data_IF_165693814791
#
_entry.id   IF_165693814791
#
_cell.length_a   1.000
_cell.length_b   1.000
_cell.length_c   1.000
_cell.angle_alpha   90.00
_cell.angle_beta   90.00
_cell.angle_gamma   90.00
#
_symmetry.space_group_name_H-M   'P 1'
#
loop_
_entity.id
_entity.type
_entity.pdbx_description
1 polymer ?
#
# COMPACT_ATOMS: atom_id res chain seq x y z
N UNK A 1 7.21 10.17 11.52
CA UNK A 1 7.82 9.50 9.95
C UNK A 1 8.96 9.59 10.27
N UNK A 2 9.55 11.07 10.89
CA UNK A 2 11.09 11.01 10.55
C UNK A 2 12.20 9.98 11.88
N UNK A 3 11.33 9.38 12.95
CA UNK A 3 11.79 7.95 13.30
C UNK A 3 12.09 6.87 12.35
N UNK A 4 11.08 6.71 11.75
CA UNK A 4 11.11 5.54 10.77
C UNK A 4 12.03 5.90 9.71
N UNK A 5 12.20 6.63 8.66
CA UNK A 5 13.28 7.39 7.83
C UNK A 5 14.50 7.31 8.40
N UNK A 6 14.77 7.58 9.77
CA UNK A 6 16.40 7.87 9.99
C UNK A 6 16.19 6.06 10.26
N UNK A 7 15.74 5.24 10.75
CA UNK A 7 16.07 3.69 10.59
C UNK A 7 15.80 3.08 9.31
N UNK A 8 15.57 3.61 7.79
CA UNK A 8 15.46 3.42 6.93
C UNK A 8 16.59 3.66 6.51
N UNK A 9 17.86 4.83 6.77
CA UNK A 9 18.93 5.41 6.47
C UNK A 9 20.09 4.41 7.14
N UNK A 10 19.67 4.02 8.58
CA UNK A 10 20.80 3.16 9.20
C UNK A 10 20.48 1.83 8.49
N UNK A 11 19.39 1.22 7.78
CA UNK A 11 19.59 -0.48 7.86
C UNK A 11 18.88 -0.76 6.16
N UNK A 12 18.44 0.22 5.83
CA UNK A 12 17.95 -0.13 4.31
C UNK A 12 16.68 -0.46 4.73
N UNK A 13 15.59 -0.32 2.99
CA UNK A 13 14.17 -0.68 3.44
C UNK A 13 14.21 -1.73 3.54
N UNK A 14 14.60 -2.96 2.70
CA UNK A 14 14.40 -4.06 2.84
C UNK A 14 14.92 -4.60 4.39
N UNK A 15 15.94 -4.69 4.30
CA UNK A 15 16.34 -5.07 5.77
C UNK A 15 15.82 -4.15 7.20
N UNK A 16 14.68 -3.38 6.81
CA UNK A 16 14.34 -2.84 8.31
C UNK A 16 12.64 -3.98 8.15
N UNK A 17 12.06 -3.89 7.01
CA UNK A 17 10.88 -4.77 6.69
C UNK A 17 10.99 -5.98 7.19
N UNK A 18 12.24 -6.77 6.84
CA UNK A 18 12.67 -8.34 7.00
C UNK A 18 12.65 -8.25 8.57
N UNK A 19 13.62 -7.14 9.01
CA UNK A 19 13.66 -7.70 10.61
C UNK A 19 12.59 -7.09 11.28
N UNK A 20 11.94 -6.32 10.96
CA UNK A 20 10.44 -6.34 11.92
C UNK A 20 9.16 -6.68 11.12
N UNK A 21 8.86 -7.56 9.87
CA UNK A 21 7.39 -7.67 9.45
C UNK A 21 6.99 -7.99 10.25
N UNK A 22 7.16 -9.07 11.53
CA UNK A 22 6.25 -9.75 12.53
C UNK A 22 5.95 -8.82 13.89
N UNK A 23 6.43 -7.50 13.85
CA UNK A 23 6.39 -6.19 15.04
C UNK A 23 5.86 -4.90 14.33
N UNK A 24 5.64 -4.98 13.27
CA UNK A 24 6.10 -3.57 12.36
C UNK A 24 4.78 -2.90 13.01
N UNK A 25 4.43 -2.04 13.57
CA UNK A 25 3.21 -0.55 13.97
C UNK A 25 4.01 0.10 13.09
N UNK A 26 2.72 0.75 12.31
CA UNK A 26 3.06 2.20 11.80
C UNK A 26 2.65 3.35 12.71
N UNK A 27 3.45 4.40 13.18
CA UNK A 27 3.54 5.24 14.16
C UNK A 27 2.39 6.11 14.31
N UNK A 28 1.66 6.50 12.78
CA UNK A 28 0.41 7.41 12.26
C UNK A 28 -1.00 6.49 11.93
N UNK A 29 -1.24 5.63 13.02
CA UNK A 29 -1.77 4.38 12.32
C UNK A 29 -3.25 5.13 12.69
N UNK A 30 -3.85 5.85 13.63
CA UNK A 30 -4.79 6.75 14.11
C UNK A 30 -4.92 7.24 13.27
N UNK A 31 -4.07 8.41 12.05
CA UNK A 31 -4.20 9.68 11.79
C UNK A 31 -4.34 9.26 10.35
N UNK A 32 -3.43 7.44 10.03
CA UNK A 32 -3.95 7.19 8.53
C UNK A 32 -5.55 7.07 8.75
N UNK A 33 -5.98 5.66 9.17
CA UNK A 33 -7.72 5.65 9.68
C UNK A 33 -8.60 6.36 9.00
N UNK A 34 -8.23 7.88 10.19
CA UNK A 34 -9.13 8.96 10.44
C UNK A 34 -8.94 9.31 8.13
N UNK A 35 -7.97 9.89 8.25
CA UNK A 35 -7.22 10.04 6.82
C UNK A 35 -8.45 9.09 5.70
N UNK A 36 -8.65 7.80 5.58
CA UNK A 36 -9.01 6.78 5.20
C UNK A 36 -10.32 7.10 5.13
N UNK A 37 -11.15 7.04 6.53
CA UNK A 37 -12.33 7.12 6.57
C UNK A 37 -12.78 8.47 6.13
N UNK A 38 -12.18 9.86 5.58
CA UNK A 38 -12.42 10.89 5.43
C UNK A 38 -12.20 11.03 3.72
N UNK A 39 -11.55 9.86 3.21
CA UNK A 39 -11.26 9.40 2.01
C UNK A 39 -12.78 9.18 1.16
N UNK A 40 -13.43 7.72 1.74
CA UNK A 40 -14.81 6.62 1.64
C UNK A 40 -15.73 8.50 1.20
N UNK A 41 -15.97 9.48 2.07
CA UNK A 41 -16.94 10.43 1.73
C UNK A 41 -16.56 11.19 0.38
N UNK A 42 -15.36 11.19 -0.25
CA UNK A 42 -15.03 12.17 -1.80
C UNK A 42 -15.07 11.06 -2.87
N UNK A 43 -14.20 9.64 -2.30
CA UNK A 43 -13.94 8.90 -3.67
C UNK A 43 -14.68 7.50 -3.24
N UNK A 44 -15.22 7.41 -4.53
CA UNK A 44 -16.49 6.31 -4.84
C UNK A 44 -15.34 5.39 -5.52
N UNK A 45 -15.07 3.97 -4.12
CA UNK A 45 -13.61 3.65 -4.12
C UNK A 45 -14.25 2.03 -4.88
N UNK A 46 -15.36 2.18 -5.64
CA UNK A 46 -15.99 0.93 -6.15
C UNK A 46 -16.18 -0.08 -5.41
N UNK A 47 -15.77 -1.30 -6.57
CA UNK A 47 -15.89 -2.65 -5.76
C UNK A 47 -14.95 -3.63 -5.56
N UNK A 48 -13.97 -3.29 -6.38
CA UNK A 48 -12.40 -3.94 -6.27
C UNK A 48 -11.44 -2.93 -5.70
N UNK A 49 -10.35 -2.96 -5.34
CA UNK A 49 -9.57 -2.20 -4.30
C UNK A 49 -8.42 -3.29 -4.20
N UNK A 50 -6.99 -2.09 -5.16
CA UNK A 50 -5.73 -2.88 -4.66
C UNK A 50 -5.12 -2.04 -3.31
N UNK A 51 -5.05 -2.52 -2.17
CA UNK A 51 -4.28 -1.62 -1.09
C UNK A 51 -2.59 -1.98 -1.73
N UNK A 52 -1.68 -0.83 -2.30
CA UNK A 52 -0.74 -1.13 -2.53
C UNK A 52 0.15 -0.50 -0.85
N UNK A 53 1.12 -0.91 -0.98
CA UNK A 53 2.15 -1.22 -0.11
C UNK A 53 1.12 -1.70 1.01
N UNK A 54 0.64 -2.33 1.22
CA UNK A 54 -0.32 -2.75 2.10
C UNK A 54 0.18 -3.15 3.64
N UNK A 55 1.45 -3.37 4.14
CA UNK A 55 1.82 -3.95 4.99
C UNK A 55 0.78 -4.69 6.28
N UNK A 56 0.30 -4.34 6.78
CA UNK A 56 -0.24 -5.57 8.12
C UNK A 56 -1.66 -5.42 7.70
N UNK A 57 -2.20 -4.34 6.27
CA UNK A 57 -3.85 -4.55 6.13
C UNK A 57 -4.71 -3.24 7.04
N UNK A 58 -3.84 -2.62 7.08
CA UNK A 58 -4.58 -0.98 8.46
C UNK A 58 -5.90 -0.64 6.92
N UNK A 59 -5.21 -0.11 6.17
CA UNK A 59 -6.06 0.57 4.72
C UNK A 59 -7.49 -0.50 4.65
N UNK A 60 -6.89 -2.26 4.09
CA UNK A 60 -7.94 -2.77 4.23
C UNK A 60 -8.45 -2.68 4.96
N UNK A 61 -8.43 -3.24 6.59
CA UNK A 61 -9.40 -3.49 7.79
C UNK A 61 -10.21 -1.89 7.27
N UNK A 62 -9.87 -0.77 7.63
CA UNK A 62 -10.80 0.57 7.71
C UNK A 62 -11.90 0.40 6.13
N UNK A 63 -11.03 -0.04 4.95
CA UNK A 63 -12.28 0.47 3.55
C UNK A 63 -13.10 -1.63 2.98
N UNK A 64 -12.86 -2.08 4.41
CA UNK A 64 -13.52 -3.44 4.29
C UNK A 64 -15.49 -2.87 4.87
N UNK A 65 -15.36 -2.30 5.35
CA UNK A 65 -16.84 -1.66 5.81
C UNK A 65 -17.76 -1.36 4.85
N UNK A 66 -17.15 -0.57 3.73
CA UNK A 66 -17.37 -0.35 2.31
C UNK A 66 -17.17 -0.57 0.95
N UNK A 67 -16.51 -1.95 0.99
CA UNK A 67 -15.36 -2.56 -0.04
C UNK A 67 -15.48 -4.03 -0.33
N UNK A 68 -16.11 -4.68 -0.95
CA UNK A 68 -16.30 -6.38 -0.72
C UNK A 68 -15.00 -7.21 -1.54
N UNK A 69 -14.33 -6.09 -2.11
CA UNK A 69 -13.03 -7.05 -3.11
C UNK A 69 -11.90 -6.15 -2.76
N UNK A 70 -10.92 -6.76 -1.67
CA UNK A 70 -9.54 -6.08 -1.56
C UNK A 70 -8.44 -6.98 -1.53
N UNK A 71 -7.43 -6.42 -2.54
CA UNK A 71 -6.28 -7.50 -2.31
C UNK A 71 -5.39 -6.20 -1.93
N UNK A 72 -3.62 -6.84 -1.46
CA UNK A 72 -2.73 -6.43 -0.79
C UNK A 72 -1.91 -6.38 -2.35
N UNK A 73 -1.01 -5.60 -1.88
CA UNK A 73 0.57 -5.50 -2.25
C UNK A 73 1.60 -5.29 -1.78
N UNK A 74 2.70 -6.05 -1.55
CA UNK A 74 4.21 -5.63 -0.56
C UNK A 74 4.93 -6.88 -0.70
N UNK A 75 5.85 -6.63 -0.77
CA UNK A 75 7.28 -6.95 -0.93
C UNK A 75 7.49 -7.59 0.36
N UNK A 76 7.16 -7.49 1.41
CA UNK A 76 7.81 -7.82 2.64
C UNK A 76 6.74 -8.18 3.28
N UNK A 77 5.69 -7.48 3.59
CA UNK A 77 4.54 -7.64 4.83
C UNK A 77 3.61 -8.60 4.05
N UNK A 78 3.68 -9.21 2.71
CA UNK A 78 2.77 -9.84 2.39
C UNK A 78 1.82 -11.11 2.93
N UNK A 79 2.74 -12.04 3.83
CA UNK A 79 2.14 -12.87 4.42
C UNK A 79 1.98 -12.92 6.09
N UNK A 80 1.99 -11.47 6.52
CA UNK A 80 1.38 -10.69 7.36
C UNK A 80 -0.46 -10.27 7.10
N UNK A 81 0.06 -9.36 6.04
CA UNK A 81 -1.27 -8.91 5.73
C UNK A 81 -2.36 -9.78 5.22
N UNK A 82 -1.80 -11.46 4.56
CA UNK A 82 -3.09 -12.83 4.30
C UNK A 82 -3.48 -13.21 5.59
N UNK A 83 -2.53 -13.21 6.68
CA UNK A 83 -3.03 -13.97 7.71
C UNK A 83 -3.94 -12.74 9.11
N UNK A 84 -3.61 -11.18 8.64
CA UNK A 84 -4.12 -10.56 9.39
C UNK A 84 -6.09 -9.97 8.87
N UNK A 85 -6.01 -9.98 7.10
CA UNK A 85 -6.94 -9.82 6.49
C UNK A 85 -7.75 -10.78 6.09
N UNK A 86 -7.48 -11.98 5.78
CA UNK A 86 -7.62 -13.37 5.18
C UNK A 86 -7.91 -12.85 3.72
N UNK A 87 -7.33 -12.01 3.11
CA UNK A 87 -7.08 -11.99 1.61
C UNK A 87 -6.06 -12.26 0.66
N UNK A 88 -5.79 -11.92 0.02
CA UNK A 88 -4.82 -12.17 -0.96
C UNK A 88 -3.51 -11.18 -1.03
N UNK A 89 -2.40 -11.22 -1.17
CA UNK A 89 -1.54 -10.26 -1.36
C UNK A 89 -0.42 -10.54 -2.15
N UNK A 90 -0.56 -9.87 -3.18
CA UNK A 90 0.78 -9.95 -3.89
C UNK A 90 1.95 -9.66 -3.45
N UNK A 91 3.18 -9.64 -4.05
CA UNK A 91 4.44 -9.66 -3.65
C UNK A 91 5.86 -8.75 -4.37
N UNK A 92 5.45 -7.72 -4.90
CA UNK A 92 5.75 -7.00 -6.15
C UNK A 92 6.35 -6.02 -5.59
N UNK A 93 7.40 -5.72 -5.64
CA UNK A 93 8.36 -4.49 -5.65
C UNK A 93 8.52 -3.18 -6.21
N UNK A 94 8.50 -2.01 -6.76
CA UNK A 94 8.49 -1.35 -7.57
C UNK A 94 9.37 -1.33 -8.63
N UNK A 95 10.64 -1.97 -8.53
CA UNK A 95 11.19 -2.00 -9.84
C UNK A 95 10.75 -3.66 -10.55
N UNK A 96 9.69 -4.04 -10.05
CA UNK A 96 8.87 -5.25 -10.77
C UNK A 96 7.73 -4.40 -10.86
N UNK A 97 6.84 -3.54 -10.51
CA UNK A 97 5.67 -2.63 -10.96
C UNK A 97 6.26 -1.36 -11.83
N UNK A 98 7.65 -1.47 -12.01
CA UNK A 98 8.11 -0.41 -13.17
C UNK A 98 8.15 -0.90 -14.50
N UNK A 99 8.35 -2.49 -14.14
CA UNK A 99 8.43 -2.65 -15.55
C UNK A 99 7.11 -3.64 -16.14
N UNK A 100 6.26 -3.44 -15.94
CA UNK A 100 5.14 -4.31 -16.45
C UNK A 100 3.81 -4.03 -15.39
N UNK A 101 2.43 -3.81 -15.47
CA UNK A 101 1.38 -4.16 -14.84
C UNK A 101 1.42 -5.63 -14.92
N UNK A 102 1.72 -5.76 -13.34
CA UNK A 102 1.16 -7.43 -12.74
C UNK A 102 0.31 -7.84 -11.83
N UNK A 103 -0.47 -6.79 -12.05
CA UNK A 103 -1.71 -7.27 -10.62
C UNK A 103 -3.13 -7.03 -11.74
N UNK A 104 -3.93 -7.21 -11.76
CA UNK A 104 -4.82 -7.50 -11.94
C UNK A 104 -5.79 -6.45 -11.82
N UNK A 105 -6.67 -5.79 -12.92
CA UNK A 105 -7.23 -4.56 -13.03
C UNK A 105 -8.56 -4.61 -11.90
N UNK A 106 -8.39 -3.22 -10.75
CA UNK A 106 -9.64 -3.11 -10.29
C UNK A 106 -9.94 -1.34 -10.22
N UNK A 107 -10.75 -1.26 -9.48
CA UNK A 107 -11.41 -0.21 -9.50
C UNK A 107 -10.77 0.84 -9.03
N UNK A 108 -10.07 0.89 -8.11
CA UNK A 108 -9.17 1.63 -7.41
C UNK A 108 -7.88 0.92 -6.61
N UNK A 109 -6.83 1.96 -6.80
CA UNK A 109 -5.68 1.88 -6.21
C UNK A 109 -5.36 3.02 -4.55
N UNK A 110 -5.74 2.20 -4.00
CA UNK A 110 -4.88 3.21 -2.70
C UNK A 110 -3.53 2.76 -2.15
N UNK A 111 -2.98 3.63 -2.14
CA UNK A 111 -1.21 3.56 -1.61
C UNK A 111 -1.50 5.29 -0.74
N UNK A 112 -0.85 4.18 1.08
CA UNK A 112 -1.33 5.45 2.07
C UNK A 112 0.46 5.37 2.54
N UNK A 113 0.87 6.58 3.04
CA UNK A 113 2.33 6.63 3.57
C UNK A 113 3.47 5.58 3.04
N UNK A 114 3.54 5.57 1.86
CA UNK A 114 4.21 4.77 1.34
C UNK A 114 5.05 5.06 0.05
N UNK A 115 4.49 5.41 -0.88
CA UNK A 115 4.82 6.04 -2.08
C UNK A 115 6.17 7.07 -2.57
N UNK A 116 6.36 7.46 -1.42
CA UNK A 116 7.67 8.50 -1.57
C UNK A 116 8.98 7.16 -0.94
N UNK A 117 8.23 5.76 -0.83
CA UNK A 117 9.36 5.14 -0.65
C UNK A 117 10.25 4.67 -1.84
N UNK A 118 9.23 5.09 -2.95
CA UNK A 118 9.83 4.48 -4.26
C UNK A 118 10.66 5.42 -4.70
N UNK A 119 11.61 4.89 -5.21
CA UNK A 119 12.76 5.67 -6.01
C UNK A 119 12.08 6.82 -7.43
N UNK A 120 12.57 7.86 -6.95
CA UNK A 120 12.30 8.72 -8.35
C UNK A 120 12.31 8.50 -10.05
N UNK A 121 13.65 7.97 -9.95
CA UNK A 121 13.77 7.37 -11.21
C UNK A 121 13.09 6.01 -11.89
N UNK A 122 12.34 5.38 -10.85
CA UNK A 122 11.16 4.33 -11.39
C UNK A 122 9.65 4.87 -10.81
N UNK A 123 9.40 6.31 -10.76
CA UNK A 123 8.21 6.33 -9.91
C UNK A 123 7.57 7.08 -11.34
N UNK A 124 7.45 7.61 -12.53
CA UNK A 124 6.93 7.84 -13.60
C UNK A 124 6.61 6.50 -14.38
N UNK A 125 7.05 5.22 -14.58
CA UNK A 125 6.83 4.00 -15.11
C UNK A 125 6.11 3.01 -14.13
N UNK A 126 6.08 3.49 -12.80
CA UNK A 126 5.28 2.98 -11.56
C UNK A 126 3.80 3.49 -11.94
N UNK A 127 3.77 5.11 -11.73
CA UNK A 127 2.04 5.28 -12.05
C UNK A 127 2.02 4.98 -13.42
N UNK A 128 2.65 4.77 -14.45
CA UNK A 128 2.14 4.57 -15.84
C UNK A 128 1.45 2.97 -15.93
N UNK A 129 2.35 1.98 -15.28
CA UNK A 129 1.84 0.69 -15.00
C UNK A 129 0.27 0.45 -13.95
N UNK A 130 0.77 1.49 -13.38
CA UNK A 130 -0.70 1.71 -11.98
C UNK A 130 -1.88 2.20 -12.77
N UNK A 131 -1.89 3.04 -13.54
CA UNK A 131 -2.84 3.99 -14.67
C UNK A 131 -3.45 2.80 -15.44
N UNK A 132 -2.98 1.62 -15.86
CA UNK A 132 -3.69 0.46 -16.77
C UNK A 132 -3.95 -0.51 -15.72
N UNK A 133 -4.12 -0.27 -14.73
CA UNK A 133 -4.62 -1.43 -13.55
C UNK A 133 -6.14 -0.86 -13.07
N UNK A 134 -5.82 0.49 -12.92
CA UNK A 134 -7.36 1.23 -12.16
C UNK A 134 -7.22 2.66 -12.63
N UNK A 135 -8.32 3.59 -12.87
CA UNK A 135 -8.63 4.39 -13.30
C UNK A 135 -8.53 5.23 -12.02
N UNK A 136 -8.60 5.07 -10.85
CA UNK A 136 -8.31 6.12 -10.11
C UNK A 136 -7.34 5.97 -8.98
N UNK A 137 -6.48 6.39 -8.11
CA UNK A 137 -5.46 6.14 -7.69
C UNK A 137 -5.74 7.20 -6.30
N UNK A 138 -5.72 6.83 -4.91
CA UNK A 138 -5.99 7.73 -3.85
C UNK A 138 -4.87 7.38 -2.79
N UNK A 139 -4.08 8.97 -2.61
CA UNK A 139 -2.12 8.47 -2.25
C UNK A 139 -2.94 9.45 -0.92
N UNK A 140 -2.75 8.96 0.13
CA UNK A 140 -2.75 9.26 1.98
C UNK A 140 -1.27 9.47 2.30
N UNK A 141 -1.28 11.04 2.65
CA UNK A 141 0.34 11.23 3.00
C UNK A 141 -0.10 12.58 3.87
N UNK A 142 1.21 12.68 4.84
CA UNK A 142 0.91 14.20 5.44
C UNK A 142 1.70 15.07 5.40
#
# INVERSE_FOLDING_TARGET
MDAIRNQYAQVGVENYYQNNADTYKNPHEDIITELINESTEIVDYGQTVLDLCCGNGLATKVLEQNVKHIVGNDPYMYKQYTEQTNRFCYDYDFKQLEQAWLIDKVDTIICSFALHLCDESLLPNVLYNLSLIADTLVIITT
#
